data_IF_184914284690
#
_entry.id   IF_184914284690
#
_cell.length_a   1.000
_cell.length_b   1.000
_cell.length_c   1.000
_cell.angle_alpha   90.00
_cell.angle_beta   90.00
_cell.angle_gamma   90.00
#
_symmetry.space_group_name_H-M   'P 1'
#
loop_
_entity.id
_entity.type
_entity.pdbx_description
1 polymer ?
#
# COMPACT_ATOMS: atom_id res chain seq x y z
N UNK A 1 -11.00 35.60 -62.28
CA UNK A 1 -10.62 34.24 -61.39
C UNK A 1 -9.40 34.47 -60.93
N UNK A 2 -8.48 34.09 -60.03
CA UNK A 2 -8.85 34.07 -58.21
C UNK A 2 -8.10 34.71 -57.56
N UNK A 3 -8.39 34.83 -56.31
CA UNK A 3 -7.71 35.40 -54.94
C UNK A 3 -6.54 34.30 -54.53
N UNK A 4 -5.69 35.13 -53.71
CA UNK A 4 -4.52 34.51 -53.80
C UNK A 4 -4.97 34.50 -51.85
N UNK A 5 -4.34 33.38 -51.33
CA UNK A 5 -4.55 32.56 -50.19
C UNK A 5 -3.11 31.83 -49.87
N UNK A 6 -2.29 31.97 -49.51
CA UNK A 6 -1.79 32.29 -48.21
C UNK A 6 -1.63 31.25 -47.43
N UNK A 7 -0.46 30.62 -47.03
CA UNK A 7 -0.09 29.66 -45.73
C UNK A 7 -0.61 28.90 -45.08
N UNK A 8 0.50 27.50 -45.06
CA UNK A 8 0.92 27.13 -43.51
C UNK A 8 1.52 26.41 -43.90
N UNK A 9 2.94 26.70 -43.39
CA UNK A 9 3.35 26.82 -42.01
C UNK A 9 3.68 24.92 -41.40
N UNK A 10 4.26 24.50 -41.58
CA UNK A 10 5.09 23.89 -40.39
C UNK A 10 4.71 22.78 -40.14
N UNK A 11 5.03 21.68 -40.25
CA UNK A 11 4.78 20.65 -38.75
C UNK A 11 6.08 19.97 -38.82
N UNK A 12 6.81 20.77 -37.69
CA UNK A 12 8.29 20.06 -37.38
C UNK A 12 8.05 18.63 -37.02
N UNK A 13 8.97 17.55 -36.92
CA UNK A 13 9.04 16.54 -35.94
C UNK A 13 8.54 16.62 -35.04
N UNK A 14 7.59 16.40 -34.09
CA UNK A 14 7.61 16.55 -32.73
C UNK A 14 8.95 16.01 -31.91
N UNK A 15 9.30 17.05 -31.69
CA UNK A 15 10.96 16.36 -30.52
C UNK A 15 10.50 16.16 -29.62
N UNK A 16 10.70 14.61 -28.96
CA UNK A 16 10.20 14.05 -27.84
C UNK A 16 10.80 14.58 -26.06
N UNK A 17 9.57 15.85 -26.31
CA UNK A 17 9.60 16.34 -25.22
C UNK A 17 9.25 14.88 -24.03
N UNK A 18 10.22 15.03 -22.80
CA UNK A 18 9.61 14.12 -21.90
C UNK A 18 8.61 15.04 -21.11
N UNK A 19 7.11 13.85 -21.33
CA UNK A 19 5.81 14.72 -21.10
C UNK A 19 5.95 15.03 -19.52
N UNK A 20 5.40 16.17 -19.32
CA UNK A 20 5.33 16.58 -18.21
C UNK A 20 4.06 16.45 -17.02
N UNK A 21 4.25 16.68 -15.41
CA UNK A 21 3.97 15.28 -14.52
C UNK A 21 2.10 15.70 -14.80
N UNK A 22 1.69 16.00 -15.98
CA UNK A 22 -0.19 16.32 -15.81
C UNK A 22 -0.97 15.59 -16.76
N UNK A 23 0.21 14.68 -17.91
CA UNK A 23 -0.44 14.14 -19.15
C UNK A 23 -1.15 12.69 -18.41
N UNK A 24 -2.58 12.94 -18.77
CA UNK A 24 -3.17 11.43 -18.39
C UNK A 24 -2.37 10.72 -19.33
N UNK A 25 -1.82 9.23 -19.27
CA UNK A 25 -1.12 8.49 -20.19
C UNK A 25 -2.43 7.67 -21.39
N UNK A 26 -2.40 8.05 -22.63
CA UNK A 26 -2.96 7.25 -23.45
C UNK A 26 -1.97 6.41 -25.11
N UNK A 27 -0.83 6.93 -24.36
CA UNK A 27 0.03 6.12 -25.60
C UNK A 27 1.18 5.24 -24.65
N UNK A 28 1.57 4.04 -25.04
CA UNK A 28 2.81 3.32 -24.17
C UNK A 28 4.19 4.52 -23.75
N UNK A 29 4.41 5.33 -24.73
CA UNK A 29 5.61 6.42 -24.06
C UNK A 29 4.92 7.02 -22.64
N UNK A 30 3.77 7.38 -22.93
CA UNK A 30 3.16 7.76 -21.72
C UNK A 30 3.43 7.14 -20.48
N UNK A 31 2.86 5.63 -20.52
CA UNK A 31 2.34 4.56 -19.58
C UNK A 31 4.13 4.23 -19.06
N UNK A 32 4.77 4.69 -19.96
CA UNK A 32 6.21 4.26 -19.22
C UNK A 32 6.73 4.96 -18.48
N UNK A 33 6.94 6.17 -19.25
CA UNK A 33 6.83 7.23 -17.90
C UNK A 33 6.40 7.39 -16.46
N UNK A 34 4.83 7.29 -16.59
CA UNK A 34 4.60 6.36 -15.20
C UNK A 34 4.89 5.35 -14.62
N UNK A 35 5.34 4.17 -15.33
CA UNK A 35 5.96 2.89 -15.05
C UNK A 35 7.34 2.91 -14.33
N UNK A 36 8.03 4.34 -14.92
CA UNK A 36 9.29 4.61 -14.47
C UNK A 36 9.22 5.32 -12.89
N UNK A 37 7.98 6.18 -13.05
CA UNK A 37 8.32 7.10 -11.80
C UNK A 37 7.53 6.15 -10.56
N UNK A 38 6.99 4.85 -11.14
CA UNK A 38 6.52 3.61 -10.20
C UNK A 38 7.27 2.98 -9.66
N UNK A 39 8.18 3.00 -10.41
CA UNK A 39 9.71 2.35 -10.23
C UNK A 39 10.61 2.86 -8.93
N UNK A 40 10.98 3.99 -9.11
CA UNK A 40 11.31 4.92 -8.45
C UNK A 40 10.69 5.28 -6.52
N UNK A 41 9.42 5.32 -6.80
CA UNK A 41 8.65 4.94 -5.15
C UNK A 41 8.41 6.07 -4.53
N UNK A 42 8.70 7.46 -5.61
CA UNK A 42 8.91 8.68 -4.53
C UNK A 42 7.40 9.57 -4.73
N UNK A 43 6.58 9.26 -5.66
CA UNK A 43 4.87 10.08 -6.28
C UNK A 43 4.66 8.59 -6.55
N UNK A 44 4.06 7.68 -5.48
CA UNK A 44 3.13 6.44 -5.50
C UNK A 44 1.28 7.14 -5.61
N UNK A 45 0.98 8.16 -4.83
CA UNK A 45 -0.14 8.47 -5.15
C UNK A 45 -0.44 9.11 -6.02
N UNK A 46 0.64 9.90 -6.73
CA UNK A 46 0.49 11.04 -8.24
C UNK A 46 0.10 10.05 -9.05
N UNK A 47 1.27 8.72 -8.84
CA UNK A 47 1.01 7.62 -10.06
C UNK A 47 -0.10 6.92 -10.02
N UNK A 48 -0.50 6.46 -8.83
CA UNK A 48 -2.15 6.15 -8.90
C UNK A 48 -3.00 6.73 -9.61
N UNK A 49 -3.29 8.19 -9.07
CA UNK A 49 -4.30 9.14 -9.73
C UNK A 49 -4.07 9.00 -11.19
N UNK A 50 -2.82 9.45 -11.80
CA UNK A 50 -2.31 9.28 -13.14
C UNK A 50 -2.85 7.76 -14.14
N UNK A 51 -2.56 6.74 -13.34
CA UNK A 51 -3.20 5.90 -14.05
C UNK A 51 -4.22 5.29 -13.92
N UNK A 52 -5.06 5.83 -12.79
CA UNK A 52 -6.57 5.48 -12.68
C UNK A 52 -7.40 6.48 -14.26
N UNK A 53 -7.09 8.12 -14.39
CA UNK A 53 -7.53 8.41 -15.40
C UNK A 53 -6.77 7.91 -17.02
N UNK A 54 -5.87 7.12 -16.63
CA UNK A 54 -5.12 6.69 -17.92
C UNK A 54 -6.13 5.78 -18.68
N UNK A 55 -6.06 5.86 -19.65
CA UNK A 55 -7.02 4.85 -21.00
C UNK A 55 -5.71 4.01 -21.75
N UNK A 56 -5.72 2.69 -21.71
CA UNK A 56 -4.75 1.40 -22.59
C UNK A 56 -5.63 1.24 -23.69
N UNK A 57 -5.26 1.68 -24.74
CA UNK A 57 -5.73 1.49 -26.09
C UNK A 57 -4.98 0.26 -26.32
N UNK A 58 -5.83 -0.40 -26.84
CA UNK A 58 -5.88 -2.24 -27.27
C UNK A 58 -4.78 -2.58 -28.95
N UNK A 59 -4.76 -1.59 -29.30
CA UNK A 59 -3.96 -1.38 -30.76
C UNK A 59 -2.40 -1.30 -30.38
N UNK A 60 -2.08 -2.50 -30.85
CA UNK A 60 -0.92 -2.56 -31.21
C UNK A 60 0.20 -3.01 -30.21
N UNK A 61 -0.39 -4.30 -28.90
CA UNK A 61 0.41 -5.13 -28.58
C UNK A 61 0.96 -3.92 -27.45
N UNK A 62 0.45 -2.80 -27.16
CA UNK A 62 0.78 -1.96 -25.70
C UNK A 62 0.42 -2.45 -24.43
N UNK A 63 -0.62 -3.37 -24.72
CA UNK A 63 -1.21 -3.93 -23.47
C UNK A 63 -0.47 -4.74 -22.93
N UNK A 64 0.11 -5.67 -23.89
CA UNK A 64 1.01 -7.09 -23.62
C UNK A 64 2.26 -6.35 -22.79
N UNK A 65 2.86 -5.61 -23.51
CA UNK A 65 4.03 -4.72 -22.63
C UNK A 65 3.61 -4.01 -21.52
N UNK A 66 2.96 -3.04 -21.32
CA UNK A 66 2.16 -2.80 -20.41
C UNK A 66 2.07 -3.50 -19.13
N UNK A 67 1.10 -4.72 -19.61
CA UNK A 67 0.85 -6.02 -18.18
C UNK A 67 2.62 -6.38 -17.99
N UNK A 68 3.51 -6.20 -18.75
CA UNK A 68 4.84 -7.45 -18.22
C UNK A 68 5.26 -6.41 -17.07
N UNK A 69 5.90 -5.44 -17.46
CA UNK A 69 6.43 -4.48 -17.38
C UNK A 69 5.73 -4.11 -15.53
N UNK A 70 4.64 -3.80 -15.66
CA UNK A 70 3.83 -3.78 -14.52
C UNK A 70 3.54 -4.24 -13.29
N UNK A 71 3.82 -5.87 -13.97
CA UNK A 71 3.64 -7.30 -13.16
C UNK A 71 5.29 -6.99 -12.54
N UNK A 72 6.41 -7.51 -13.80
CA UNK A 72 7.68 -7.37 -13.07
C UNK A 72 7.63 -5.82 -11.93
N UNK A 73 7.22 -4.76 -11.69
CA UNK A 73 7.59 -3.50 -10.74
C UNK A 73 6.86 -3.88 -9.36
N UNK A 74 5.19 -4.42 -9.62
CA UNK A 74 4.80 -5.14 -8.54
C UNK A 74 5.41 -6.14 -8.14
N UNK A 75 5.68 -7.44 -8.37
CA UNK A 75 6.75 -8.51 -7.60
C UNK A 75 8.05 -7.47 -7.68
N UNK A 76 8.39 -6.70 -7.67
CA UNK A 76 9.84 -5.61 -7.35
C UNK A 76 9.27 -5.15 -6.06
N UNK A 77 8.38 -4.50 -5.88
CA UNK A 77 7.48 -3.96 -5.13
C UNK A 77 7.01 -5.03 -3.68
N UNK A 78 6.97 -6.16 -3.82
CA UNK A 78 6.47 -7.14 -3.04
C UNK A 78 7.82 -7.68 -2.37
N UNK A 79 8.99 -8.15 -3.51
CA UNK A 79 10.43 -7.99 -2.47
C UNK A 79 10.87 -7.23 -1.64
N UNK A 80 10.63 -5.74 -2.24
CA UNK A 80 11.29 -4.61 -1.30
C UNK A 80 10.76 -4.94 0.14
N UNK A 81 8.88 -4.85 0.21
CA UNK A 81 7.91 -4.95 1.46
C UNK A 81 8.70 -6.10 2.26
N UNK A 82 9.25 -7.26 1.76
CA UNK A 82 9.34 -8.62 2.26
C UNK A 82 10.43 -8.08 3.16
N UNK A 83 11.82 -7.48 2.43
CA UNK A 83 13.13 -7.24 2.99
C UNK A 83 12.65 -6.25 3.74
N UNK A 84 12.55 -5.16 3.97
CA UNK A 84 11.78 -4.43 4.48
C UNK A 84 11.61 -5.00 6.15
N UNK A 85 10.40 -5.71 5.86
CA UNK A 85 9.43 -6.35 6.74
C UNK A 85 10.55 -7.52 7.97
N UNK A 86 11.48 -7.98 6.95
CA UNK A 86 12.10 -8.76 7.48
C UNK A 86 13.13 -7.89 8.07
N UNK A 87 13.82 -6.77 7.81
CA UNK A 87 15.20 -6.64 8.49
C UNK A 87 14.36 -5.66 9.67
N UNK A 88 12.59 -4.95 9.70
CA UNK A 88 12.45 -4.45 10.80
C UNK A 88 12.12 -5.03 11.62
N UNK A 89 11.87 -6.15 11.15
CA UNK A 89 11.87 -7.52 12.78
C UNK A 89 12.68 -8.07 13.26
N UNK A 90 14.30 -8.11 12.70
CA UNK A 90 15.17 -8.65 12.81
C UNK A 90 16.35 -7.62 13.72
N UNK A 91 15.62 -6.02 13.80
CA UNK A 91 16.26 -5.09 14.61
C UNK A 91 15.21 -4.97 15.91
N UNK A 92 13.63 -5.03 15.44
CA UNK A 92 12.91 -5.07 16.53
C UNK A 92 12.70 -5.48 17.59
N UNK A 93 13.34 -5.52 19.01
CA UNK A 93 13.19 -6.00 19.89
C UNK A 93 11.83 -6.19 21.02
N UNK A 94 11.61 -4.92 20.83
CA UNK A 94 10.14 -4.75 21.19
C UNK A 94 9.19 -5.07 20.55
N UNK A 95 8.18 -5.05 20.96
CA UNK A 95 6.18 -5.25 20.75
C UNK A 95 5.88 -4.40 19.77
N UNK A 96 6.10 -3.10 20.47
CA UNK A 96 6.03 -1.82 19.52
C UNK A 96 7.10 -1.86 17.82
N UNK A 97 7.72 -2.08 17.64
CA UNK A 97 8.49 -2.01 16.69
C UNK A 97 8.06 -3.17 15.91
N UNK A 98 7.96 -4.51 16.44
CA UNK A 98 6.92 -5.37 15.62
C UNK A 98 5.46 -5.10 14.69
N UNK A 99 4.85 -4.43 15.71
CA UNK A 99 3.68 -3.52 15.23
C UNK A 99 3.94 -2.56 14.65
N UNK A 100 4.78 -2.03 14.65
CA UNK A 100 4.80 -0.63 13.24
C UNK A 100 5.73 -1.37 11.69
N UNK A 101 6.95 -2.74 12.06
CA UNK A 101 7.02 -2.92 10.94
C UNK A 101 5.97 -3.44 10.19
N UNK A 102 4.82 -4.46 10.66
CA UNK A 102 3.45 -4.91 10.12
C UNK A 102 2.70 -3.93 9.61
N UNK A 103 2.30 -2.60 9.99
CA UNK A 103 1.73 -1.43 9.90
C UNK A 103 2.12 -0.73 9.10
N UNK A 104 3.67 -1.49 8.55
CA UNK A 104 4.34 -0.56 7.55
C UNK A 104 3.90 -1.39 6.57
N UNK A 105 4.59 -2.33 6.50
CA UNK A 105 3.87 -3.91 5.33
C UNK A 105 2.53 -3.61 4.99
N UNK A 106 2.05 -3.49 6.14
CA UNK A 106 0.11 -3.16 5.44
C UNK A 106 -0.15 -1.92 4.41
N UNK A 107 0.89 -0.73 4.96
CA UNK A 107 0.25 0.18 4.44
C UNK A 107 1.27 -0.11 2.49
N UNK A 108 2.16 -0.54 2.61
CA UNK A 108 2.91 -0.68 0.77
C UNK A 108 1.66 -2.27 0.12
N UNK A 109 1.19 -3.20 1.44
CA UNK A 109 -0.01 -3.94 0.41
C UNK A 109 -1.27 -3.17 -0.12
N UNK A 110 -1.79 -2.36 0.77
CA UNK A 110 -2.82 -1.48 0.58
C UNK A 110 -2.54 -0.69 -0.68
N UNK A 111 -0.95 -0.13 -0.79
CA UNK A 111 -0.98 0.60 -2.17
C UNK A 111 -0.94 -0.42 -3.37
N UNK A 112 -0.13 -1.47 -2.70
CA UNK A 112 -0.64 -2.52 -4.19
C UNK A 112 -1.80 -2.99 -4.44
N UNK A 113 -2.57 -3.17 -3.35
CA UNK A 113 -4.08 -3.51 -3.59
C UNK A 113 -4.97 -2.63 -4.72
N UNK A 114 -4.87 -1.19 -4.49
CA UNK A 114 -5.49 0.30 -4.79
C UNK A 114 -5.02 -0.17 -6.49
N UNK A 115 -3.44 -0.12 -6.26
CA UNK A 115 -2.95 -0.38 -8.03
C UNK A 115 -3.59 -1.45 -8.80
N UNK A 116 -3.58 -2.63 -8.36
CA UNK A 116 -4.49 -4.13 -8.86
C UNK A 116 -5.46 -3.66 -9.18
N UNK A 117 -6.50 -2.68 -8.58
CA UNK A 117 -7.46 -2.66 -8.98
C UNK A 117 -7.63 -1.77 -10.21
N UNK A 118 -7.21 -0.84 -10.54
CA UNK A 118 -7.23 0.16 -10.94
C UNK A 118 -7.93 -0.38 -12.70
N UNK A 119 -9.23 -0.08 -13.23
CA UNK A 119 -10.09 -0.45 -13.28
C UNK A 119 -9.56 0.34 -15.41
N UNK A 120 -9.07 0.66 -15.74
CA UNK A 120 -8.36 1.12 -17.02
C UNK A 120 -7.27 -0.38 -17.15
N UNK A 121 -7.06 -1.06 -16.40
CA UNK A 121 -6.05 -2.40 -16.90
C UNK A 121 -7.37 -3.64 -17.09
N UNK A 122 -6.40 -4.10 -17.53
CA UNK A 122 -6.91 -5.24 -18.28
C UNK A 122 -7.41 -6.17 -17.25
N UNK A 123 -8.86 -7.29 -17.54
CA UNK A 123 -9.26 -7.66 -15.97
C UNK A 123 -8.59 -9.10 -15.84
N UNK A 124 -7.64 -9.90 -16.79
CA UNK A 124 -6.48 -10.67 -16.51
C UNK A 124 -5.70 -10.05 -15.77
N UNK A 125 -5.06 -9.28 -16.64
CA UNK A 125 -3.79 -8.74 -15.50
C UNK A 125 -4.65 -8.37 -13.94
N UNK A 126 -5.45 -7.51 -13.74
CA UNK A 126 -5.95 -7.03 -12.26
C UNK A 126 -5.91 -8.48 -11.58
N UNK A 127 -7.13 -9.64 -12.05
CA UNK A 127 -6.79 -10.87 -11.44
C UNK A 127 -5.56 -11.11 -11.35
N UNK A 128 -4.74 -11.67 -12.03
CA UNK A 128 -3.32 -12.08 -11.59
C UNK A 128 -2.54 -11.24 -10.53
N UNK A 129 -2.52 -9.88 -10.69
CA UNK A 129 -2.00 -8.95 -9.64
C UNK A 129 -2.24 -9.24 -8.09
N UNK A 130 -3.50 -9.37 -8.01
CA UNK A 130 -4.72 -9.47 -7.26
C UNK A 130 -4.56 -11.29 -6.29
N UNK A 131 -4.38 -11.59 -7.13
CA UNK A 131 -4.04 -13.06 -6.72
C UNK A 131 -3.05 -13.27 -5.85
N UNK A 132 -1.21 -12.78 -6.69
CA UNK A 132 0.07 -12.80 -6.72
C UNK A 132 0.09 -11.47 -5.15
N UNK A 133 -0.93 -10.76 -4.80
CA UNK A 133 -0.87 -10.16 -3.54
C UNK A 133 -1.47 -10.62 -2.25
N UNK A 134 -2.52 -11.51 -3.11
CA UNK A 134 -3.38 -12.41 -1.78
C UNK A 134 -2.32 -13.36 -1.29
N UNK A 135 -1.61 -14.60 -2.21
CA UNK A 135 -0.60 -15.16 -2.19
C UNK A 135 0.16 -14.87 -1.46
N UNK A 136 1.04 -13.60 -1.63
CA UNK A 136 2.91 -12.79 -1.09
C UNK A 136 2.41 -12.94 0.48
N UNK A 137 0.78 -11.57 1.16
CA UNK A 137 0.18 -12.22 2.41
C UNK A 137 -0.24 -13.18 3.29
N UNK A 138 -0.22 -13.79 2.15
CA UNK A 138 -0.69 -15.33 3.22
C UNK A 138 0.87 -16.11 3.24
N UNK A 139 1.69 -16.15 2.60
CA UNK A 139 2.75 -16.76 2.89
C UNK A 139 3.31 -15.76 3.71
N UNK A 140 3.48 -14.55 3.59
CA UNK A 140 4.27 -14.09 4.41
C UNK A 140 3.42 -13.72 5.82
N UNK A 141 2.43 -13.88 5.92
CA UNK A 141 1.66 -14.05 7.28
C UNK A 141 1.78 -15.52 8.12
N UNK A 142 2.07 -16.54 7.03
CA UNK A 142 2.08 -17.49 7.94
C UNK A 142 3.67 -18.41 7.73
N UNK A 143 4.40 -17.64 7.29
CA UNK A 143 5.98 -17.39 8.21
C UNK A 143 6.21 -16.49 9.02
N UNK A 144 5.46 -15.45 8.85
CA UNK A 144 6.20 -14.75 10.34
C UNK A 144 5.39 -15.69 12.12
N UNK A 145 4.11 -16.33 11.67
CA UNK A 145 3.85 -16.86 12.80
C UNK A 145 4.44 -18.05 13.07
N UNK A 146 5.27 -19.01 11.83
CA UNK A 146 6.31 -20.22 11.90
C UNK A 146 7.16 -19.97 13.00
N UNK A 147 7.67 -18.50 12.40
CA UNK A 147 9.10 -17.85 13.26
C UNK A 147 8.53 -17.73 14.26
N UNK A 148 7.42 -17.15 15.31
CA UNK A 148 7.02 -16.69 16.03
C UNK A 148 6.62 -17.78 16.90
N UNK A 149 6.41 -18.98 16.54
CA UNK A 149 6.40 -20.28 17.17
C UNK A 149 7.59 -20.76 18.14
N UNK A 150 8.51 -20.65 17.42
CA UNK A 150 9.57 -20.67 18.10
C UNK A 150 10.06 -19.68 19.39
N UNK A 151 9.68 -18.84 19.62
CA UNK A 151 9.68 -17.99 20.98
C UNK A 151 8.74 -18.51 22.00
N UNK A 152 9.61 -18.81 23.13
CA UNK A 152 8.93 -19.20 24.17
C UNK A 152 8.53 -18.73 25.04
N UNK A 153 7.90 -17.02 25.23
CA UNK A 153 6.96 -16.31 25.30
C UNK A 153 5.19 -16.40 24.63
N UNK A 154 5.17 -17.05 23.68
CA UNK A 154 4.08 -17.02 22.94
C UNK A 154 3.85 -15.97 22.28
N UNK A 155 4.23 -14.54 23.20
CA UNK A 155 3.29 -13.44 22.90
C UNK A 155 3.69 -12.71 21.80
N UNK A 156 4.76 -12.87 21.16
CA UNK A 156 4.94 -12.48 19.64
C UNK A 156 3.78 -13.27 18.28
N UNK A 157 3.58 -14.33 19.21
CA UNK A 157 2.24 -15.25 18.34
C UNK A 157 1.19 -14.14 18.27
N UNK A 158 0.85 -14.08 19.47
CA UNK A 158 -0.26 -13.43 19.60
C UNK A 158 -0.55 -12.31 18.94
N UNK A 159 0.86 -11.35 19.39
CA UNK A 159 0.36 -10.00 18.42
C UNK A 159 0.72 -9.90 17.11
N UNK A 160 1.02 -10.87 16.47
CA UNK A 160 1.00 -11.05 14.98
C UNK A 160 -0.22 -12.03 14.37
N UNK A 161 -0.94 -12.24 15.59
CA UNK A 161 -2.35 -12.67 14.77
C UNK A 161 -3.47 -11.77 15.38
N UNK A 162 -3.47 -10.77 16.37
CA UNK A 162 -3.95 -9.77 16.55
C UNK A 162 -3.76 -8.23 15.60
N UNK A 163 -2.55 -8.73 15.12
CA UNK A 163 -2.17 -7.59 13.71
C UNK A 163 -1.75 -8.20 12.32
N UNK A 164 -2.99 -8.70 12.06
CA UNK A 164 -2.42 -9.54 10.53
C UNK A 164 -2.11 -8.54 9.56
N UNK A 165 -1.07 -9.67 8.75
CA UNK A 165 -1.08 -8.60 7.09
C UNK A 165 -1.57 -8.88 6.65
N UNK A 166 -2.62 -10.06 6.06
CA UNK A 166 -3.87 -9.85 5.47
C UNK A 166 -4.61 -9.00 5.64
N UNK A 167 -4.54 -8.47 6.44
CA UNK A 167 -5.52 -6.77 6.41
C UNK A 167 -4.92 -5.39 6.09
N UNK A 168 -4.43 -5.54 4.70
CA UNK A 168 -4.52 -4.80 4.04
C UNK A 168 -5.37 -4.46 3.23
N UNK A 169 -6.34 -4.76 2.96
CA UNK A 169 -7.78 -3.96 1.73
C UNK A 169 -7.56 -2.78 2.66
N UNK A 170 -7.81 -1.72 2.70
CA UNK A 170 -8.52 -0.69 3.13
C UNK A 170 -9.91 -0.99 3.71
N UNK A 171 -10.30 -1.14 4.93
CA UNK A 171 -11.90 -1.09 5.54
C UNK A 171 -12.55 -0.27 3.99
N UNK A 172 -13.37 -0.94 3.27
CA UNK A 172 -14.49 -0.33 2.21
C UNK A 172 -14.69 0.61 3.42
N UNK A 173 -15.14 2.38 2.69
CA UNK A 173 -15.05 2.97 3.88
C UNK A 173 -16.91 3.15 4.75
N UNK A 174 -16.76 2.11 5.62
CA UNK A 174 -18.18 1.83 6.60
C UNK A 174 -18.00 3.42 7.01
N UNK A 175 -19.35 3.85 7.06
CA UNK A 175 -19.66 5.26 7.38
C UNK A 175 -19.65 5.07 8.90
N UNK A 176 -18.24 5.87 9.26
CA UNK A 176 -18.10 6.04 10.64
C UNK A 176 -18.75 7.51 10.81
N UNK A 177 -20.43 7.07 10.66
CA UNK A 177 -21.37 8.17 11.25
C UNK A 177 -22.11 7.29 12.41
N UNK A 178 -22.18 6.54 12.73
CA UNK A 178 -23.48 4.94 12.94
C UNK A 178 -22.42 4.46 14.66
N UNK A 179 -21.46 4.50 14.99
CA UNK A 179 -21.10 3.81 15.77
C UNK A 179 -20.41 4.86 17.02
N UNK A 180 -20.88 5.88 17.58
CA UNK A 180 -20.75 6.91 18.39
C UNK A 180 -22.27 7.75 19.06
N UNK A 181 -23.12 7.36 17.97
CA UNK A 181 -24.46 7.82 18.13
C UNK A 181 -25.37 6.70 19.24
N UNK A 182 -24.57 5.66 19.98
CA UNK A 182 -25.46 4.92 20.96
C UNK A 182 -25.02 4.70 22.26
N UNK A 183 -25.02 5.88 22.95
CA UNK A 183 -24.16 6.20 24.02
C UNK A 183 -24.51 7.04 24.79
N UNK A 184 -25.04 8.29 24.19
CA UNK A 184 -25.80 9.28 24.70
C UNK A 184 -27.12 9.40 24.93
N UNK A 185 -27.71 8.38 25.98
CA UNK A 185 -29.09 8.87 26.71
C UNK A 185 -28.78 9.03 28.43
N UNK A 186 -29.15 10.30 28.28
CA UNK A 186 -28.63 10.88 29.57
C UNK A 186 -29.66 10.46 30.52
N UNK A 187 -29.20 10.42 31.97
CA UNK A 187 -30.26 10.69 33.39
C UNK A 187 -30.53 9.39 33.79
N UNK A 188 -30.21 9.48 35.61
CA UNK A 188 -29.64 9.94 36.41
C UNK A 188 -29.70 9.22 37.69
N UNK A 189 -28.86 9.07 38.72
CA UNK A 189 -28.91 9.02 40.26
C UNK A 189 -27.82 8.58 40.83
N UNK A 190 -27.11 9.49 41.25
CA UNK A 190 -26.88 9.97 42.85
C UNK A 190 -26.36 8.68 43.44
N UNK A 191 -25.33 9.30 44.87
CA UNK A 191 -24.84 8.52 45.77
C UNK A 191 -23.56 7.57 45.57
N UNK A 192 -22.36 8.93 45.96
CA UNK A 192 -22.28 9.17 47.41
C UNK A 192 -20.98 7.79 47.84
N UNK A 193 -19.66 8.25 47.70
CA UNK A 193 -19.06 7.98 48.99
C UNK A 193 -18.06 6.75 48.70
N UNK A 194 -16.58 6.67 49.04
CA UNK A 194 -15.75 6.66 50.03
C UNK A 194 -14.06 6.50 49.54
N UNK A 195 -13.50 6.66 50.27
CA UNK A 195 -12.22 7.33 50.26
C UNK A 195 -10.85 6.15 50.21
N UNK A 196 -9.71 6.18 49.76
CA UNK A 196 -8.33 6.05 50.29
C UNK A 196 -7.93 4.38 50.23
N UNK A 197 -6.65 4.36 50.16
CA UNK A 197 -5.25 4.83 49.31
C UNK A 197 -4.62 3.71 49.48
N UNK A 198 -3.42 4.03 47.87
CA UNK A 198 -2.09 3.58 48.67
C UNK A 198 -1.40 2.22 48.52
N UNK A 199 -0.45 2.20 46.89
CA UNK A 199 1.07 1.55 47.19
C UNK A 199 1.76 1.43 46.32
N UNK A 200 2.89 1.87 45.76
CA UNK A 200 4.02 1.76 45.78
C UNK A 200 4.60 0.51 45.30
N UNK A 201 6.05 0.84 44.48
CA UNK A 201 6.97 0.34 44.68
C UNK A 201 7.55 -0.88 43.51
N UNK A 202 8.82 -0.47 42.30
CA UNK A 202 9.79 -1.16 42.61
C UNK A 202 10.02 -1.59 41.73
N UNK A 203 11.08 -1.21 40.62
CA UNK A 203 12.57 -1.59 40.73
C UNK A 203 12.88 -3.59 40.11
N UNK A 204 13.47 -3.03 38.87
CA UNK A 204 14.92 -3.54 38.60
C UNK A 204 15.68 -4.00 37.20
N UNK A 205 16.76 -3.65 37.61
CA UNK A 205 17.88 -3.51 36.28
C UNK A 205 18.18 -5.00 35.96
N UNK A 206 18.82 -5.50 35.16
CA UNK A 206 19.98 -6.32 34.87
C UNK A 206 20.07 -6.48 33.33
N UNK A 207 21.12 -5.95 32.65
CA UNK A 207 22.37 -6.44 33.08
C UNK A 207 22.37 -8.06 31.52
N UNK A 208 22.79 -7.68 30.61
CA UNK A 208 23.25 -9.07 30.00
C UNK A 208 24.87 -8.64 29.55
N UNK A 209 25.53 -9.55 29.71
CA UNK A 209 27.08 -9.70 29.64
C UNK A 209 27.35 -10.44 28.18
N UNK A 210 27.87 -9.75 27.59
CA UNK A 210 28.43 -10.23 26.21
C UNK A 210 29.89 -10.37 26.60
#
# INVERSE_FOLDING_TARGET
MGPVARLALHSPLQVNAAPAPADVPRSYAQWSVWLDRLSEGLQDEACLDAMRAGELNASGGVVTLFSQRLAEEFNARLMRCSEHLTRDLSIGNDESQVVRAILNARKHLAFLHRLAHIESFPATLRTHLTDELRKFAQRAQQSLEDSARTDRSGRLLVLLRNNPLVRYEPAAQDGGAASTARAMGMGAAVGAAAQHPLSQTGARRRNIIL
#
